data_IF_467012204711
#
_entry.id   IF_467012204711
#
_cell.length_a   1.000
_cell.length_b   1.000
_cell.length_c   1.000
_cell.angle_alpha   90.00
_cell.angle_beta   90.00
_cell.angle_gamma   90.00
#
_symmetry.space_group_name_H-M   'P 1'
#
loop_
_entity.id
_entity.type
_entity.pdbx_description
1 polymer ?
#
# COMPACT_ATOMS: atom_id res chain seq x y z
N UNK A 1 -42.80 -18.83 20.67
CA UNK A 1 -41.31 -19.07 21.73
C UNK A 1 -41.43 -17.51 22.38
N UNK A 2 -41.54 -17.69 23.17
CA UNK A 2 -42.56 -16.66 24.21
C UNK A 2 -40.92 -16.73 24.71
N UNK A 3 -40.41 -14.83 24.55
CA UNK A 3 -39.14 -14.43 24.79
C UNK A 3 -39.93 -14.50 26.38
N UNK A 4 -39.60 -15.12 27.07
CA UNK A 4 -39.18 -14.74 28.58
C UNK A 4 -37.79 -13.25 28.89
N UNK A 5 -38.75 -12.36 29.09
CA UNK A 5 -37.70 -10.88 29.19
C UNK A 5 -36.87 -11.51 31.01
N UNK A 6 -35.83 -11.76 30.66
CA UNK A 6 -34.68 -11.81 32.45
C UNK A 6 -34.67 -10.85 33.24
N UNK A 7 -35.99 -10.02 33.06
CA UNK A 7 -36.11 -9.07 34.10
C UNK A 7 -38.00 -9.36 34.76
N UNK A 8 -37.58 -9.18 36.01
CA UNK A 8 -39.20 -9.30 36.92
C UNK A 8 -40.23 -8.23 36.56
N UNK A 9 -41.23 -8.58 36.51
CA UNK A 9 -42.24 -7.51 36.06
C UNK A 9 -42.15 -6.44 37.06
N UNK A 10 -41.53 -6.62 38.22
CA UNK A 10 -41.81 -5.57 39.18
C UNK A 10 -40.44 -4.90 39.04
N UNK A 11 -39.73 -4.92 38.19
CA UNK A 11 -38.13 -4.23 38.05
C UNK A 11 -38.63 -3.17 36.88
N UNK A 12 -39.75 -3.63 35.94
CA UNK A 12 -39.68 -2.91 34.78
C UNK A 12 -41.03 -2.02 35.14
N UNK A 13 -42.00 -2.41 36.06
CA UNK A 13 -42.99 -1.34 36.63
C UNK A 13 -42.12 -0.14 37.68
N UNK A 14 -41.60 -0.72 38.24
CA UNK A 14 -40.55 0.75 39.12
C UNK A 14 -39.58 1.56 38.07
N UNK A 15 -38.94 1.18 37.14
CA UNK A 15 -38.61 1.20 35.84
C UNK A 15 -39.12 2.03 35.26
N UNK A 16 -40.63 2.22 34.93
CA UNK A 16 -41.44 2.61 34.26
C UNK A 16 -41.87 4.07 35.46
N UNK A 17 -42.23 4.09 36.47
CA UNK A 17 -42.20 4.72 37.44
C UNK A 17 -41.47 5.46 37.58
N UNK A 18 -40.01 5.77 37.67
CA UNK A 18 -38.52 6.40 37.65
C UNK A 18 -38.83 7.48 36.55
N UNK A 19 -39.18 6.99 35.13
CA UNK A 19 -39.07 7.98 34.01
C UNK A 19 -40.01 8.50 33.91
N UNK A 20 -41.75 8.41 34.45
CA UNK A 20 -42.72 9.42 34.38
C UNK A 20 -42.30 10.22 35.21
N UNK A 21 -41.89 10.20 37.13
CA UNK A 21 -41.46 11.04 38.02
C UNK A 21 -40.23 11.86 37.41
N UNK A 22 -39.11 11.19 36.88
CA UNK A 22 -38.12 11.96 36.40
C UNK A 22 -38.54 13.24 34.71
N UNK A 23 -39.79 12.85 34.01
CA UNK A 23 -40.01 14.01 33.16
C UNK A 23 -41.34 14.87 34.04
N UNK A 24 -41.44 14.61 34.70
CA UNK A 24 -42.61 15.64 35.70
C UNK A 24 -41.32 16.41 36.40
N UNK A 25 -40.04 15.77 37.15
CA UNK A 25 -39.18 16.47 37.74
C UNK A 25 -38.62 17.68 37.08
N UNK A 26 -38.18 17.21 35.99
CA UNK A 26 -37.85 18.03 34.54
C UNK A 26 -38.01 19.70 34.03
N UNK A 27 -39.84 19.48 34.31
CA UNK A 27 -40.55 20.16 33.96
C UNK A 27 -40.70 20.84 35.23
N UNK A 28 -40.47 20.61 36.45
CA UNK A 28 -40.72 21.74 37.21
C UNK A 28 -38.90 22.68 37.81
N UNK A 29 -38.55 21.92 37.40
CA UNK A 29 -36.94 22.76 36.87
C UNK A 29 -37.39 23.95 36.16
N UNK A 30 -38.46 24.34 35.64
CA UNK A 30 -38.39 25.54 35.04
C UNK A 30 -38.86 26.32 36.19
N UNK A 31 -39.26 26.49 37.13
CA UNK A 31 -40.06 27.66 38.16
C UNK A 31 -38.79 28.63 37.93
N UNK A 32 -38.30 29.35 37.69
CA UNK A 32 -37.22 30.53 37.37
C UNK A 32 -37.93 31.26 38.40
N UNK A 33 -37.62 31.52 39.64
CA UNK A 33 -38.05 33.19 41.10
C UNK A 33 -37.59 33.99 39.92
N UNK A 34 -38.62 35.20 40.30
CA UNK A 34 -38.23 36.22 39.59
C UNK A 34 -37.54 36.98 40.46
N UNK A 35 -36.07 37.83 39.87
CA UNK A 35 -35.74 38.14 40.39
C UNK A 35 -35.12 39.61 41.34
N UNK A 36 -35.25 39.31 42.55
CA UNK A 36 -34.58 39.62 43.60
C UNK A 36 -33.12 39.40 44.65
N UNK A 37 -32.89 40.45 44.92
CA UNK A 37 -31.18 39.48 45.77
C UNK A 37 -30.72 38.67 46.23
N UNK A 38 -32.30 38.08 46.21
CA UNK A 38 -31.71 36.67 46.97
C UNK A 38 -31.35 35.40 46.03
N UNK A 39 -31.68 35.11 44.83
CA UNK A 39 -30.85 34.64 44.25
C UNK A 39 -29.56 34.03 43.73
N UNK A 40 -28.58 34.90 44.03
CA UNK A 40 -27.26 34.18 44.50
C UNK A 40 -27.24 33.11 45.57
N UNK A 41 -27.74 33.36 46.69
CA UNK A 41 -27.66 32.69 47.68
C UNK A 41 -28.73 31.58 47.70
N UNK A 42 -29.87 31.41 46.70
CA UNK A 42 -30.41 30.35 46.57
C UNK A 42 -29.71 29.61 45.07
N UNK A 43 -28.97 30.19 44.22
CA UNK A 43 -28.39 29.30 43.55
C UNK A 43 -27.02 28.79 44.43
N UNK A 44 -26.37 29.17 44.95
CA UNK A 44 -25.26 28.91 46.06
C UNK A 44 -25.59 27.32 46.88
N UNK A 45 -27.27 28.00 47.55
CA UNK A 45 -27.30 27.08 48.47
C UNK A 45 -27.65 25.48 48.03
N UNK A 46 -28.56 25.52 46.81
CA UNK A 46 -28.17 24.99 45.96
C UNK A 46 -27.66 23.51 45.46
N UNK A 47 -26.81 24.60 44.87
CA UNK A 47 -25.45 23.77 44.79
C UNK A 47 -24.61 23.31 45.40
N UNK A 48 -24.32 23.98 46.39
CA UNK A 48 -24.20 23.19 47.94
C UNK A 48 -25.01 21.53 48.30
N UNK A 49 -26.21 22.01 48.33
CA UNK A 49 -27.21 20.78 48.67
C UNK A 49 -26.92 19.72 47.53
N UNK A 50 -27.03 19.94 45.87
CA UNK A 50 -26.65 19.21 45.16
C UNK A 50 -25.37 18.23 45.35
N UNK A 51 -24.14 19.05 45.55
CA UNK A 51 -22.88 18.59 45.90
C UNK A 51 -22.73 17.78 47.57
N UNK A 52 -23.72 17.51 48.55
CA UNK A 52 -23.69 16.96 49.18
C UNK A 52 -24.65 16.09 49.02
N UNK A 53 -25.76 15.92 48.32
CA UNK A 53 -26.42 14.64 47.91
C UNK A 53 -25.56 13.61 47.31
N UNK A 54 -24.56 14.33 46.14
CA UNK A 54 -24.00 13.76 45.01
C UNK A 54 -22.80 12.91 46.10
N UNK A 55 -22.08 13.70 46.69
CA UNK A 55 -20.88 13.27 47.98
C UNK A 55 -21.59 12.31 48.97
N UNK A 56 -22.85 12.11 49.60
CA UNK A 56 -23.55 11.10 50.11
C UNK A 56 -23.40 9.72 49.15
N UNK A 57 -24.37 9.74 47.90
CA UNK A 57 -24.31 8.92 47.28
C UNK A 57 -23.29 7.74 46.29
N UNK A 58 -22.15 8.82 46.39
CA UNK A 58 -20.92 8.11 46.17
C UNK A 58 -20.38 7.31 47.40
N UNK A 59 -20.66 7.90 48.46
CA UNK A 59 -19.88 7.32 49.57
C UNK A 59 -20.86 6.02 49.85
N UNK A 60 -21.97 5.48 48.89
CA UNK A 60 -22.96 4.65 49.14
C UNK A 60 -22.55 3.51 48.41
N UNK A 61 -22.34 4.22 47.32
CA UNK A 61 -21.60 3.56 46.13
C UNK A 61 -20.74 2.65 46.38
N UNK A 62 -19.74 3.64 47.23
CA UNK A 62 -18.00 2.82 47.28
C UNK A 62 -18.26 1.70 48.26
N UNK A 63 -19.34 2.01 49.66
CA UNK A 63 -19.70 1.50 50.44
C UNK A 63 -20.14 -0.45 49.79
N UNK A 64 -21.30 -0.04 48.94
CA UNK A 64 -21.77 -1.11 48.02
C UNK A 64 -20.41 -1.99 47.10
N UNK A 65 -19.98 -1.21 46.10
CA UNK A 65 -18.77 -2.12 46.13
C UNK A 65 -17.92 -2.32 47.20
N UNK A 66 -17.41 -2.11 47.92
CA UNK A 66 -16.54 -2.97 48.94
C UNK A 66 -17.08 -3.93 49.41
N UNK A 67 -18.43 -4.17 50.04
CA UNK A 67 -19.33 -5.24 49.98
C UNK A 67 -19.71 -6.32 49.05
N UNK A 68 -19.31 -6.00 48.09
CA UNK A 68 -19.60 -6.50 46.93
C UNK A 68 -18.40 -7.17 46.32
N UNK A 69 -17.43 -6.65 46.22
CA UNK A 69 -15.79 -7.35 46.62
C UNK A 69 -15.44 -8.03 47.42
N UNK A 70 -15.98 -7.90 48.73
CA UNK A 70 -15.63 -8.65 49.72
C UNK A 70 -16.59 -10.03 49.65
N UNK A 71 -18.08 -9.93 49.12
CA UNK A 71 -18.49 -11.25 48.67
C UNK A 71 -17.98 -12.07 47.84
N UNK A 72 -17.44 -11.40 46.93
CA UNK A 72 -16.66 -12.14 45.80
C UNK A 72 -15.29 -12.40 46.05
N UNK A 73 -14.63 -11.60 47.17
CA UNK A 73 -13.55 -12.46 47.79
C UNK A 73 -13.88 -13.77 48.59
N UNK A 74 -14.91 -13.78 49.47
CA UNK A 74 -15.58 -14.62 49.95
C UNK A 74 -15.65 -15.57 48.94
N UNK A 75 -16.23 -15.81 48.37
CA UNK A 75 -16.73 -16.75 47.09
C UNK A 75 -15.48 -17.56 46.47
N UNK A 76 -14.28 -16.85 46.11
CA UNK A 76 -13.40 -16.80 45.60
C UNK A 76 -12.40 -18.10 46.93
N UNK A 77 -12.44 -17.58 48.16
CA UNK A 77 -12.02 -18.61 48.89
C UNK A 77 -12.67 -19.67 49.12
N UNK A 78 -13.93 -20.10 48.89
CA UNK A 78 -14.77 -21.03 49.23
C UNK A 78 -14.39 -21.89 48.13
N UNK A 79 -14.62 -21.57 46.65
CA UNK A 79 -13.98 -22.07 45.61
C UNK A 79 -12.67 -23.07 45.74
N UNK A 80 -11.43 -22.03 46.47
CA UNK A 80 -10.42 -22.42 46.88
C UNK A 80 -10.37 -23.45 47.73
N UNK A 81 -11.28 -23.16 48.48
CA UNK A 81 -11.28 -24.60 49.70
C UNK A 81 -11.86 -26.07 48.96
N UNK A 82 -13.05 -25.94 48.07
CA UNK A 82 -13.66 -27.18 47.67
C UNK A 82 -12.46 -27.63 46.54
N UNK A 83 -11.37 -26.40 46.02
CA UNK A 83 -10.25 -27.19 45.17
C UNK A 83 -9.77 -27.97 46.24
N UNK A 84 -9.31 -27.81 47.23
CA UNK A 84 -8.32 -28.63 48.27
C UNK A 84 -8.64 -29.99 48.71
N UNK A 85 -10.83 -30.04 48.71
CA UNK A 85 -11.04 -31.43 48.99
C UNK A 85 -10.65 -32.60 48.42
N UNK A 86 -9.94 -33.46 48.71
CA UNK A 86 -9.55 -34.89 48.05
C UNK A 86 -10.56 -35.46 47.21
N UNK A 87 -11.95 -35.02 46.93
CA UNK A 87 -13.14 -35.60 46.23
C UNK A 87 -13.50 -35.02 44.88
N UNK A 88 -12.61 -33.84 44.95
CA UNK A 88 -13.14 -32.59 43.61
C UNK A 88 -12.27 -33.68 42.28
N UNK A 89 -13.00 -33.79 41.60
CA UNK A 89 -13.08 -34.24 40.40
C UNK A 89 -13.57 -32.93 39.15
N UNK A 90 -12.85 -32.25 38.67
CA UNK A 90 -12.78 -30.91 37.64
C UNK A 90 -14.04 -30.75 36.82
N UNK A 91 -14.82 -32.03 36.62
CA UNK A 91 -16.39 -31.77 35.97
C UNK A 91 -17.15 -31.38 37.16
N UNK A 92 -16.77 -31.74 38.45
CA UNK A 92 -18.08 -31.43 39.74
C UNK A 92 -17.69 -30.59 40.12
N UNK A 93 -16.73 -29.47 39.97
CA UNK A 93 -16.24 -28.26 40.00
C UNK A 93 -16.75 -27.39 38.89
N UNK A 94 -16.45 -28.03 37.99
CA UNK A 94 -17.21 -27.02 36.34
C UNK A 94 -18.52 -27.16 37.08
N UNK A 95 -19.52 -27.96 37.56
CA UNK A 95 -20.95 -28.01 37.36
C UNK A 95 -21.12 -27.35 38.56
N UNK A 96 -20.39 -26.96 39.48
CA UNK A 96 -20.58 -26.56 40.90
C UNK A 96 -20.38 -25.00 40.29
N UNK A 97 -19.49 -24.49 39.64
CA UNK A 97 -19.28 -22.93 39.48
C UNK A 97 -20.44 -22.42 37.93
N UNK A 98 -20.98 -23.65 37.51
CA UNK A 98 -22.05 -23.12 36.60
C UNK A 98 -23.39 -23.11 37.15
N UNK A 99 -23.79 -23.59 38.36
CA UNK A 99 -24.63 -23.75 39.12
C UNK A 99 -24.69 -22.10 39.97
N UNK A 100 -23.42 -22.32 40.27
CA UNK A 100 -23.75 -20.63 41.30
C UNK A 100 -23.52 -19.60 40.54
N UNK A 101 -23.35 -19.73 39.09
CA UNK A 101 -23.28 -18.77 38.27
C UNK A 101 -24.69 -18.21 37.81
N UNK A 102 -25.39 -19.24 37.47
CA UNK A 102 -26.76 -18.95 37.69
C UNK A 102 -27.73 -18.57 38.79
N UNK A 103 -27.52 -19.35 40.10
CA UNK A 103 -28.04 -18.71 40.90
C UNK A 103 -27.45 -17.50 41.05
N UNK A 104 -26.47 -17.01 40.83
CA UNK A 104 -25.62 -15.67 41.16
C UNK A 104 -26.90 -14.59 40.04
N UNK A 105 -26.87 -14.76 39.07
CA UNK A 105 -27.21 -14.10 37.97
C UNK A 105 -28.57 -14.27 38.23
N UNK A 106 -29.31 -15.12 38.51
CA UNK A 106 -31.10 -15.16 39.15
C UNK A 106 -31.26 -14.11 39.64
N UNK A 107 -30.51 -14.50 41.51
CA UNK A 107 -30.80 -13.22 42.48
C UNK A 107 -29.68 -12.17 41.97
N UNK A 108 -28.77 -11.75 41.43
CA UNK A 108 -28.67 -10.49 40.94
C UNK A 108 -29.77 -9.62 40.38
N UNK A 109 -30.83 -10.33 39.31
CA UNK A 109 -31.90 -10.08 38.27
C UNK A 109 -32.90 -10.08 39.00
N UNK A 110 -33.20 -10.49 40.37
CA UNK A 110 -34.41 -10.89 41.42
C UNK A 110 -34.66 -9.87 41.79
N UNK A 111 -33.21 -9.20 42.73
CA UNK A 111 -33.40 -8.13 43.06
C UNK A 111 -32.71 -6.61 42.23
N UNK A 112 -33.14 -5.54 42.67
CA UNK A 112 -33.26 -4.21 42.01
C UNK A 112 -31.71 -3.85 42.51
N UNK A 113 -31.13 -3.75 41.66
CA UNK A 113 -29.52 -3.26 41.87
C UNK A 113 -29.65 -1.59 42.23
N UNK A 114 -28.80 -1.13 43.54
CA UNK A 114 -29.32 0.03 44.01
C UNK A 114 -29.28 0.91 43.10
N UNK A 115 -29.94 1.96 43.23
CA UNK A 115 -30.49 3.02 42.37
C UNK A 115 -30.45 4.04 43.18
N UNK A 116 -29.99 5.55 43.09
CA UNK A 116 -30.06 6.61 43.86
C UNK A 116 -31.11 7.08 43.27
N UNK A 117 -31.88 7.41 44.92
CA UNK A 117 -33.23 8.25 44.82
C UNK A 117 -33.62 8.66 43.97
N UNK A 118 -35.03 9.37 43.11
CA UNK A 118 -35.59 10.38 42.22
C UNK A 118 -34.15 11.94 42.68
N UNK A 119 -34.71 12.05 43.79
CA UNK A 119 -34.10 13.24 44.33
C UNK A 119 -32.61 13.81 44.22
N UNK A 120 -31.99 12.77 43.82
CA UNK A 120 -30.60 12.36 44.01
C UNK A 120 -29.92 13.55 42.76
N UNK A 121 -28.79 14.07 43.43
CA UNK A 121 -27.83 15.25 41.93
C UNK A 121 -27.34 13.82 41.16
N UNK A 122 -27.34 12.66 41.58
CA UNK A 122 -26.15 12.34 40.67
C UNK A 122 -27.26 11.34 39.24
N UNK A 123 -28.69 11.91 39.31
CA UNK A 123 -29.12 11.01 38.21
C UNK A 123 -28.97 12.62 36.71
N UNK A 124 -28.97 14.19 38.12
CA UNK A 124 -29.33 15.14 36.79
C UNK A 124 -27.56 14.84 36.29
N UNK A 125 -26.61 14.70 36.77
CA UNK A 125 -25.21 14.50 36.25
C UNK A 125 -25.13 13.60 35.29
N UNK A 126 -25.49 12.37 35.74
CA UNK A 126 -25.60 11.46 34.53
C UNK A 126 -26.65 11.33 33.11
N UNK A 127 -27.74 12.29 33.17
CA UNK A 127 -28.24 12.68 32.11
C UNK A 127 -27.31 14.15 31.45
N UNK A 128 -27.02 14.64 32.24
CA UNK A 128 -25.99 15.94 31.80
C UNK A 128 -24.59 15.38 30.78
N UNK A 129 -24.25 14.59 31.53
CA UNK A 129 -23.21 13.51 30.91
C UNK A 129 -23.49 12.91 29.66
N UNK A 130 -24.50 12.73 29.75
CA UNK A 130 -25.12 11.17 28.41
C UNK A 130 -25.46 12.65 27.44
N UNK A 131 -25.89 13.70 27.42
CA UNK A 131 -26.81 14.82 26.75
C UNK A 131 -25.23 15.56 25.81
N UNK A 132 -24.14 15.84 26.79
CA UNK A 132 -22.94 16.32 26.03
C UNK A 132 -22.06 15.42 25.52
N UNK A 133 -22.73 13.71 25.75
CA UNK A 133 -21.46 12.53 24.75
C UNK A 133 -22.39 12.61 23.62
N UNK A 134 -23.44 12.74 23.88
CA UNK A 134 -24.52 12.79 22.63
C UNK A 134 -24.47 14.06 21.67
N UNK A 135 -24.54 14.96 22.32
CA UNK A 135 -23.64 16.02 21.54
C UNK A 135 -22.63 16.32 20.94
N UNK A 136 -21.51 15.59 21.86
CA UNK A 136 -20.11 15.34 20.89
C UNK A 136 -20.46 14.61 20.11
N UNK A 137 -21.02 13.07 19.71
CA UNK A 137 -21.16 12.22 18.85
C UNK A 137 -21.81 12.90 17.89
N UNK A 138 -22.77 13.71 18.20
CA UNK A 138 -23.40 14.06 17.01
C UNK A 138 -22.63 15.16 16.26
N UNK A 139 -21.48 16.02 16.82
CA UNK A 139 -20.59 16.81 16.65
C UNK A 139 -19.59 16.68 15.37
N UNK A 140 -19.48 15.29 16.01
CA UNK A 140 -18.65 14.12 15.01
C UNK A 140 -19.05 13.81 13.67
N UNK A 141 -20.22 13.17 14.03
CA UNK A 141 -20.91 12.48 13.03
C UNK A 141 -21.64 13.69 11.86
N UNK A 142 -21.76 14.92 12.30
CA UNK A 142 -21.87 15.82 11.52
C UNK A 142 -20.85 16.43 10.75
N UNK A 143 -19.48 16.52 10.79
CA UNK A 143 -18.05 16.99 10.59
C UNK A 143 -18.30 15.46 9.44
N UNK A 144 -18.44 14.21 9.85
CA UNK A 144 -17.88 13.05 8.90
C UNK A 144 -18.88 13.18 7.78
N UNK A 145 -20.12 13.37 7.88
CA UNK A 145 -21.36 13.62 6.63
C UNK A 145 -20.75 14.32 5.89
N UNK A 146 -20.77 15.74 6.43
CA UNK A 146 -19.91 16.89 5.61
C UNK A 146 -19.10 16.61 4.93
N UNK A 147 -17.67 15.97 5.10
CA UNK A 147 -16.52 15.19 4.85
C UNK A 147 -17.64 14.27 3.37
N UNK A 148 -18.17 13.29 3.20
CA UNK A 148 -18.66 12.56 2.63
C UNK A 148 -19.53 13.84 1.26
N UNK A 149 -20.39 14.66 2.12
CA UNK A 149 -21.01 15.25 0.85
C UNK A 149 -20.02 15.74 0.11
N UNK A 150 -18.89 16.46 0.30
CA UNK A 150 -17.93 17.29 -0.25
C UNK A 150 -16.98 16.08 -1.26
N UNK A 151 -16.69 14.90 -0.74
CA UNK A 151 -16.16 13.41 -1.49
C UNK A 151 -17.30 13.27 -2.62
N UNK A 152 -18.78 13.35 -2.35
CA UNK A 152 -19.72 13.13 -3.28
C UNK A 152 -19.97 14.15 -4.01
N UNK A 153 -19.69 15.78 -4.25
CA UNK A 153 -19.92 16.83 -5.11
C UNK A 153 -18.39 17.03 -5.57
N UNK A 154 -17.03 16.14 -5.38
CA UNK A 154 -16.14 16.17 -6.27
C UNK A 154 -16.30 14.79 -6.87
N UNK A 155 -16.99 13.88 -6.90
CA UNK A 155 -16.91 12.90 -7.60
C UNK A 155 -18.32 13.09 -8.69
N UNK A 156 -19.02 13.75 -8.38
CA UNK A 156 -20.05 14.52 -9.27
C UNK A 156 -19.70 15.75 -10.39
N UNK A 157 -18.75 16.00 -10.03
CA UNK A 157 -18.07 17.02 -10.54
C UNK A 157 -17.59 16.08 -11.56
N UNK A 158 -16.67 15.58 -11.05
CA UNK A 158 -15.71 14.55 -12.13
C UNK A 158 -16.94 13.87 -13.01
N UNK A 159 -17.48 13.03 -12.86
CA UNK A 159 -18.49 12.97 -13.94
C UNK A 159 -18.97 13.48 -14.77
N UNK A 160 -19.37 14.31 -14.45
CA UNK A 160 -20.63 15.76 -14.98
C UNK A 160 -18.92 15.95 -16.48
N UNK A 161 -17.75 16.31 -15.76
CA UNK A 161 -16.80 16.23 -16.88
C UNK A 161 -16.64 15.31 -17.94
N UNK A 162 -17.29 13.77 -17.48
CA UNK A 162 -16.80 12.72 -18.12
C UNK A 162 -17.86 12.80 -19.39
N UNK A 163 -19.04 13.02 -18.84
CA UNK A 163 -20.41 13.48 -19.74
C UNK A 163 -20.08 14.45 -20.61
N UNK A 164 -19.61 15.54 -20.56
CA UNK A 164 -19.23 16.48 -21.55
C UNK A 164 -18.39 15.78 -22.06
N UNK A 165 -17.24 15.18 -22.03
CA UNK A 165 -16.35 15.12 -22.93
C UNK A 165 -16.76 13.70 -23.98
N UNK A 166 -17.93 12.88 -23.12
CA UNK A 166 -18.52 11.68 -23.87
C UNK A 166 -18.95 12.27 -24.98
N UNK A 167 -20.24 13.11 -24.66
CA UNK A 167 -20.95 14.00 -25.23
C UNK A 167 -20.29 14.96 -26.84
N UNK A 168 -18.93 15.57 -26.60
CA UNK A 168 -17.91 16.06 -27.36
C UNK A 168 -17.40 14.94 -28.37
N UNK A 169 -16.96 13.92 -27.79
CA UNK A 169 -16.47 12.98 -28.33
C UNK A 169 -17.78 11.97 -29.10
N UNK A 170 -19.30 11.97 -28.79
CA UNK A 170 -20.02 11.92 -29.71
C UNK A 170 -20.21 12.50 -31.09
N UNK A 171 -20.55 14.20 -30.82
CA UNK A 171 -20.32 14.60 -31.83
C UNK A 171 -19.28 14.69 -32.82
N UNK A 172 -17.94 14.55 -32.62
CA UNK A 172 -17.23 14.50 -33.12
C UNK A 172 -17.21 13.41 -34.36
N UNK A 173 -17.75 12.15 -33.74
CA UNK A 173 -17.77 11.09 -34.07
C UNK A 173 -18.60 11.08 -35.15
N UNK A 174 -19.83 11.68 -34.79
CA UNK A 174 -20.92 12.03 -35.77
C UNK A 174 -20.60 12.60 -37.13
N UNK A 175 -19.77 13.87 -36.89
CA UNK A 175 -19.29 14.52 -37.79
C UNK A 175 -18.21 13.45 -38.94
N UNK A 176 -17.22 12.66 -38.49
CA UNK A 176 -16.60 11.64 -39.10
C UNK A 176 -17.22 10.57 -39.96
N UNK A 177 -18.82 10.36 -39.15
CA UNK A 177 -19.72 9.43 -40.12
C UNK A 177 -20.02 10.22 -41.42
N UNK A 178 -21.00 11.65 -41.24
CA UNK A 178 -21.31 11.79 -42.10
C UNK A 178 -19.97 12.28 -42.98
N UNK A 179 -18.94 12.71 -42.67
CA UNK A 179 -17.81 12.58 -43.67
C UNK A 179 -17.18 11.49 -44.60
N UNK A 180 -17.74 10.57 -43.52
CA UNK A 180 -17.55 9.26 -44.37
C UNK A 180 -18.16 8.65 -45.04
N UNK A 181 -19.70 9.19 -44.41
CA UNK A 181 -20.77 8.62 -45.72
C UNK A 181 -20.72 9.92 -46.78
N UNK A 182 -20.62 10.60 -46.73
CA UNK A 182 -19.87 12.06 -47.85
C UNK A 182 -19.39 11.67 -49.05
N UNK A 183 -17.69 11.13 -48.05
CA UNK A 183 -16.74 9.82 -48.70
C UNK A 183 -17.16 9.09 -49.71
N UNK A 184 -18.60 7.95 -49.28
CA UNK A 184 -19.01 7.28 -49.98
C UNK A 184 -19.53 7.68 -51.30
N UNK A 185 -20.23 9.04 -50.96
CA UNK A 185 -20.93 9.00 -52.06
C UNK A 185 -20.13 10.46 -52.96
N UNK A 186 -18.86 10.50 -52.67
CA UNK A 186 -17.68 11.18 -53.41
C UNK A 186 -17.50 10.68 -55.07
N UNK A 187 -17.17 11.21 -56.12
CA UNK A 187 -16.57 10.44 -57.43
C UNK A 187 -15.25 9.44 -57.32
N UNK A 188 -15.44 8.63 -57.89
CA UNK A 188 -14.12 7.77 -57.80
C UNK A 188 -12.57 8.25 -57.45
N UNK A 189 -12.57 9.34 -58.26
CA UNK A 189 -11.02 9.92 -58.37
C UNK A 189 -10.78 10.05 -56.95
N UNK A 190 -11.89 10.22 -56.01
CA UNK A 190 -11.28 10.60 -54.51
C UNK A 190 -10.53 9.46 -53.69
N UNK A 191 -11.45 8.55 -53.80
CA UNK A 191 -11.73 7.21 -53.20
C UNK A 191 -10.05 6.76 -54.14
N UNK A 192 -9.85 6.86 -55.05
CA UNK A 192 -8.06 6.29 -55.13
C UNK A 192 -6.90 6.80 -54.82
N UNK A 193 -7.56 8.47 -54.16
CA UNK A 193 -6.41 8.98 -53.32
C UNK A 193 -6.19 8.45 -52.11
N UNK A 194 -7.07 8.02 -51.58
CA UNK A 194 -6.98 7.51 -50.14
C UNK A 194 -6.28 6.05 -50.18
N UNK A 195 -7.12 5.34 -51.36
CA UNK A 195 -5.93 3.86 -51.42
C UNK A 195 -4.54 3.97 -51.99
N UNK A 196 -4.21 5.43 -52.54
CA UNK A 196 -2.85 5.72 -52.92
C UNK A 196 -2.33 5.86 -51.82
N UNK A 197 -2.65 6.55 -50.69
CA UNK A 197 -2.13 6.99 -49.24
C UNK A 197 -1.60 6.13 -48.66
N UNK A 198 -2.88 4.73 -48.18
CA UNK A 198 -3.02 3.56 -47.81
C UNK A 198 -1.80 2.76 -48.42
N UNK A 199 -1.88 3.14 -49.39
CA UNK A 199 -0.62 2.16 -50.93
C UNK A 199 1.37 2.52 -49.99
N UNK A 200 0.73 3.96 -50.03
CA UNK A 200 2.33 4.54 -49.41
C UNK A 200 2.73 4.31 -48.30
N UNK A 201 1.76 4.38 -47.38
CA UNK A 201 1.67 4.39 -45.93
C UNK A 201 2.31 2.89 -45.73
N UNK A 202 1.88 1.63 -46.12
CA UNK A 202 2.54 0.23 -46.53
C UNK A 202 4.06 -0.04 -47.35
N UNK A 203 4.14 0.77 -48.15
CA UNK A 203 5.42 0.95 -48.90
C UNK A 203 6.49 1.62 -47.52
N UNK A 204 6.02 2.67 -47.35
CA UNK A 204 7.33 2.66 -45.93
C UNK A 204 8.00 2.39 -44.71
N UNK A 205 6.33 1.71 -44.46
CA UNK A 205 5.97 0.30 -43.40
C UNK A 205 7.22 -0.46 -43.73
N UNK A 206 6.87 -0.89 -45.40
CA UNK A 206 7.95 -2.18 -45.54
C UNK A 206 9.18 -1.85 -45.65
N UNK A 207 9.59 -0.74 -46.26
CA UNK A 207 10.71 -0.08 -45.89
C UNK A 207 11.87 0.12 -44.69
N UNK A 208 10.90 0.73 -43.40
CA UNK A 208 11.52 0.57 -42.40
C UNK A 208 11.75 -0.05 -41.87
N UNK A 209 10.84 -1.63 -42.04
CA UNK A 209 10.89 -3.18 -41.29
C UNK A 209 12.27 -3.61 -42.43
N UNK A 210 12.24 -3.69 -43.51
CA UNK A 210 13.66 -3.82 -44.48
C UNK A 210 14.99 -3.13 -43.43
N UNK A 211 14.53 -1.99 -43.58
CA UNK A 211 15.91 -1.19 -42.85
C UNK A 211 16.17 -1.56 -41.51
N UNK A 212 15.29 -1.89 -40.81
CA UNK A 212 15.62 -2.35 -39.12
C UNK A 212 16.04 -3.88 -39.53
N UNK A 213 15.66 -4.96 -39.78
CA UNK A 213 16.07 -6.26 -40.42
C UNK A 213 17.56 -5.68 -40.97
N UNK A 214 17.68 -4.96 -41.76
CA UNK A 214 19.35 -5.06 -42.22
C UNK A 214 20.33 -4.18 -41.12
N UNK A 215 19.77 -3.51 -40.33
CA UNK A 215 20.70 -2.84 -39.32
C UNK A 215 21.15 -3.76 -38.05
N UNK A 216 19.94 -4.29 -37.78
CA UNK A 216 20.11 -5.76 -36.56
C UNK A 216 20.96 -6.38 -37.09
N UNK A 217 21.40 -7.26 -38.51
CA UNK A 217 22.51 -7.67 -38.50
C UNK A 217 23.38 -7.51 -39.04
N UNK A 218 23.90 -6.16 -39.42
CA UNK A 218 24.75 -5.01 -39.29
C UNK A 218 25.37 -5.39 -38.01
N UNK A 219 24.58 -5.03 -37.10
CA UNK A 219 25.20 -4.69 -35.19
C UNK A 219 25.52 -6.11 -34.92
N UNK A 220 24.63 -6.88 -35.08
CA UNK A 220 25.24 -8.40 -34.96
C UNK A 220 26.38 -8.72 -35.50
N UNK A 221 26.81 -8.76 -36.65
CA UNK A 221 28.09 -8.42 -37.35
C UNK A 221 29.12 -7.83 -36.60
N UNK A 222 29.05 -6.75 -36.28
CA UNK A 222 29.92 -5.54 -35.57
C UNK A 222 30.15 -5.92 -34.34
N UNK A 223 29.05 -6.54 -33.38
CA UNK A 223 29.48 -6.81 -31.80
C UNK A 223 30.38 -8.53 -31.97
N UNK A 224 30.04 -9.55 -32.98
CA UNK A 224 30.63 -10.49 -33.05
C UNK A 224 32.04 -10.40 -33.43
N UNK A 225 32.79 -9.67 -34.42
CA UNK A 225 33.92 -8.99 -35.15
C UNK A 225 34.66 -8.26 -34.50
N UNK A 226 34.13 -7.15 -34.01
CA UNK A 226 34.79 -6.32 -33.20
C UNK A 226 34.64 -6.25 -31.67
N UNK A 227 33.68 -6.22 -31.27
CA UNK A 227 33.40 -5.69 -29.83
C UNK A 227 33.53 -6.97 -28.95
N UNK A 228 32.94 -8.10 -29.25
CA UNK A 228 33.21 -9.34 -28.32
C UNK A 228 34.56 -10.06 -27.71
N UNK A 229 35.46 -9.65 -28.62
CA UNK A 229 36.71 -9.77 -28.48
C UNK A 229 37.35 -8.67 -26.99
N UNK A 230 36.86 -7.16 -27.51
CA UNK A 230 37.02 -6.16 -26.49
C UNK A 230 36.25 -6.15 -25.33
N UNK A 231 34.99 -6.38 -25.38
CA UNK A 231 34.56 -6.89 -24.10
C UNK A 231 34.77 -7.85 -23.08
N UNK A 232 35.62 -8.66 -23.83
CA UNK A 232 36.00 -10.12 -22.84
C UNK A 232 36.93 -9.91 -22.44
N UNK A 233 38.03 -9.05 -22.85
CA UNK A 233 39.18 -8.54 -22.50
C UNK A 233 38.93 -7.73 -20.65
N UNK A 234 37.98 -6.80 -21.01
CA UNK A 234 37.13 -5.67 -20.03
C UNK A 234 36.85 -6.70 -19.09
N UNK A 235 35.81 -7.68 -19.66
CA UNK A 235 35.26 -8.79 -18.12
C UNK A 235 36.87 -9.46 -17.59
N UNK A 236 37.60 -9.69 -18.34
CA UNK A 236 38.72 -10.16 -17.50
C UNK A 236 40.01 -9.64 -16.96
N UNK A 237 39.50 -8.09 -16.96
CA UNK A 237 40.24 -6.91 -16.06
C UNK A 237 41.68 -6.43 -16.92
N UNK A 238 41.71 -6.87 -18.23
CA UNK A 238 42.58 -5.95 -19.18
C UNK A 238 41.71 -4.64 -19.19
N UNK A 239 42.75 -3.77 -20.46
CA UNK A 239 42.24 -2.67 -20.96
C UNK A 239 40.85 -2.27 -21.45
N UNK A 240 40.25 -0.92 -20.83
CA UNK A 240 39.10 -0.30 -21.47
C UNK A 240 38.60 -0.48 -22.90
N UNK A 241 37.55 -0.79 -23.26
CA UNK A 241 37.04 -0.71 -24.41
C UNK A 241 37.32 0.76 -24.78
N UNK A 242 38.02 0.72 -26.53
CA UNK A 242 38.38 2.34 -26.62
C UNK A 242 39.88 2.44 -25.91
N UNK A 243 40.45 2.37 -25.40
CA UNK A 243 41.85 2.37 -25.30
C UNK A 243 42.47 2.15 -26.78
N UNK A 244 43.78 2.97 -26.69
CA UNK A 244 44.81 2.90 -28.05
C UNK A 244 45.50 1.84 -28.23
N UNK A 245 44.75 0.54 -27.84
CA UNK A 245 45.08 -0.77 -28.44
C UNK A 245 44.31 -1.18 -29.35
N UNK A 246 45.16 -2.44 -30.87
CA UNK A 246 44.82 -2.79 -31.76
C UNK A 246 43.88 -3.87 -31.39
N UNK A 247 43.10 -4.39 -32.36
CA UNK A 247 42.48 -5.78 -32.31
C UNK A 247 42.58 -6.61 -31.83
N UNK A 248 44.14 -6.97 -32.62
CA UNK A 248 45.27 -8.10 -32.71
C UNK A 248 46.20 -7.65 -31.06
N UNK A 249 46.13 -6.97 -31.01
CA UNK A 249 47.07 -7.03 -29.42
C UNK A 249 45.79 -7.25 -28.44
N UNK A 250 44.36 -6.92 -28.24
CA UNK A 250 43.64 -7.52 -27.82
C UNK A 250 43.05 -9.04 -27.70
N UNK A 251 43.17 -9.57 -28.85
CA UNK A 251 42.94 -11.23 -29.19
C UNK A 251 44.64 -11.60 -28.44
N UNK A 252 45.52 -11.06 -28.51
CA UNK A 252 46.90 -11.32 -28.14
C UNK A 252 46.44 -11.47 -26.40
N UNK A 253 45.69 -10.45 -25.80
CA UNK A 253 45.83 -10.17 -24.43
C UNK A 253 45.05 -11.91 -23.80
N UNK A 254 44.38 -12.24 -24.18
CA UNK A 254 43.04 -13.04 -24.41
C UNK A 254 43.62 -14.70 -24.30
N UNK A 255 44.84 -14.37 -25.49
CA UNK A 255 45.72 -15.71 -25.34
C UNK A 255 46.70 -16.18 -24.24
N UNK A 256 47.10 -14.71 -23.82
CA UNK A 256 48.24 -14.72 -22.78
C UNK A 256 47.36 -15.28 -21.09
N UNK A 257 46.27 -14.66 -21.55
CA UNK A 257 45.39 -15.21 -20.11
C UNK A 257 44.97 -16.81 -20.27
N UNK A 258 44.46 -16.87 -21.05
CA UNK A 258 44.12 -18.29 -21.49
C UNK A 258 45.23 -19.35 -21.11
N UNK A 259 46.54 -19.12 -20.87
CA UNK A 259 47.46 -20.15 -20.40
C UNK A 259 47.97 -20.51 -21.41
N UNK A 260 48.33 -20.39 -22.58
CA UNK A 260 48.98 -21.66 -23.91
C UNK A 260 50.20 -21.27 -24.40
N UNK A 261 50.82 -19.91 -24.19
CA UNK A 261 52.04 -18.83 -24.46
C UNK A 261 53.03 -19.29 -23.88
N UNK A 262 53.81 -20.57 -24.13
CA UNK A 262 54.94 -21.44 -23.95
C UNK A 262 56.09 -20.09 -24.61
N UNK A 263 56.43 -18.46 -24.24
CA UNK A 263 57.61 -18.13 -24.40
C UNK A 263 57.37 -17.16 -23.07
N UNK A 264 59.00 -16.85 -22.70
CA UNK A 264 58.87 -16.42 -21.43
C UNK A 264 59.06 -14.30 -21.74
N UNK A 265 58.57 -13.71 -21.59
CA UNK A 265 57.94 -12.27 -21.03
C UNK A 265 57.20 -11.79 -20.29
N UNK A 266 57.47 -12.06 -19.01
CA UNK A 266 56.76 -11.76 -17.72
C UNK A 266 56.76 -10.42 -17.44
N UNK A 267 55.55 -9.64 -18.15
CA UNK A 267 55.51 -8.55 -17.92
C UNK A 267 55.00 -7.72 -16.20
N UNK A 268 55.38 -6.93 -16.11
CA UNK A 268 54.46 -6.18 -14.42
C UNK A 268 52.92 -6.49 -14.14
N UNK A 269 52.53 -6.97 -15.08
CA UNK A 269 50.94 -7.48 -14.99
C UNK A 269 50.80 -8.61 -14.12
N UNK A 270 51.66 -9.14 -13.94
CA UNK A 270 51.41 -10.76 -13.14
C UNK A 270 52.33 -10.17 -11.60
N UNK A 271 52.93 -9.14 -11.45
CA UNK A 271 52.87 -8.76 -10.18
C UNK A 271 52.22 -8.22 -9.22
N UNK A 272 50.94 -7.80 -10.11
CA UNK A 272 49.80 -7.22 -9.71
C UNK A 272 48.67 -8.27 -9.35
N UNK A 273 48.50 -9.74 -9.61
CA UNK A 273 48.25 -10.73 -9.57
C UNK A 273 48.21 -11.48 -8.10
N UNK A 274 49.55 -11.07 -7.96
CA UNK A 274 50.30 -11.36 -6.54
C UNK A 274 49.74 -10.62 -5.23
N UNK A 275 49.87 -9.24 -5.35
CA UNK A 275 48.87 -8.04 -4.54
C UNK A 275 47.42 -7.42 -4.37
N UNK A 276 46.77 -8.34 -5.44
CA UNK A 276 45.66 -7.81 -5.32
C UNK A 276 44.38 -8.85 -4.99
N UNK A 277 43.71 -9.45 -3.94
CA UNK A 277 42.45 -9.91 -3.92
C UNK A 277 42.49 -11.05 -4.95
N UNK A 278 42.26 -11.90 -4.30
CA UNK A 278 41.68 -13.37 -5.40
C UNK A 278 40.17 -12.69 -4.65
N UNK A 279 39.22 -12.60 -6.13
CA UNK A 279 37.92 -11.95 -6.11
C UNK A 279 36.99 -13.19 -5.60
N UNK A 280 36.00 -12.75 -5.09
CA UNK A 280 35.08 -13.40 -4.35
C UNK A 280 33.99 -14.77 -5.10
N UNK A 281 34.25 -14.64 -6.34
CA UNK A 281 33.51 -15.15 -7.39
C UNK A 281 33.87 -16.43 -7.51
N UNK A 282 34.72 -17.00 -6.50
CA UNK A 282 35.44 -18.91 -6.32
C UNK A 282 34.57 -19.23 -5.38
N UNK A 283 33.86 -18.90 -4.44
CA UNK A 283 33.37 -18.86 -3.29
C UNK A 283 31.53 -19.02 -3.31
N UNK A 284 31.28 -18.77 -4.81
CA UNK A 284 29.37 -18.26 -4.76
C UNK A 284 29.13 -19.36 -6.10
N UNK A 285 29.71 -20.29 -6.09
CA UNK A 285 28.94 -21.41 -7.40
C UNK A 285 28.85 -21.19 -9.19
N UNK A 286 29.97 -22.32 -9.01
CA UNK A 286 30.08 -22.99 -10.82
C UNK A 286 29.02 -23.67 -10.61
N UNK A 287 28.28 -23.82 -11.49
CA UNK A 287 27.50 -24.56 -12.04
C UNK A 287 27.96 -25.15 -13.30
N UNK A 288 28.96 -26.08 -13.32
CA UNK A 288 29.49 -26.45 -14.35
C UNK A 288 28.07 -27.01 -15.55
N UNK A 289 27.84 -26.37 -16.79
CA UNK A 289 27.08 -26.94 -17.74
C UNK A 289 28.34 -26.96 -18.45
N UNK A 290 28.56 -28.57 -18.73
CA UNK A 290 29.03 -29.41 -20.04
C UNK A 290 27.95 -28.77 -20.76
N UNK A 291 28.92 -28.13 -22.00
CA UNK A 291 28.05 -28.09 -23.07
C UNK A 291 29.08 -26.55 -23.87
N UNK A 292 30.06 -27.29 -24.93
CA UNK A 292 30.41 -26.22 -25.68
C UNK A 292 31.30 -25.48 -25.30
N UNK A 293 32.80 -25.68 -25.87
CA UNK A 293 33.62 -24.38 -25.51
C UNK A 293 33.29 -23.10 -26.61
N UNK A 294 32.27 -22.45 -26.40
CA UNK A 294 32.06 -21.30 -26.04
C UNK A 294 33.45 -20.12 -25.78
N UNK A 295 34.16 -19.50 -27.20
CA UNK A 295 35.30 -19.00 -27.16
C UNK A 295 34.48 -17.70 -25.95
N UNK A 296 35.26 -16.75 -25.36
CA UNK A 296 35.32 -16.29 -24.15
C UNK A 296 34.73 -14.77 -25.25
N UNK A 297 35.19 -14.75 -26.07
CA UNK A 297 35.21 -13.31 -27.12
C UNK A 297 33.36 -13.64 -27.49
N UNK A 298 32.82 -14.62 -27.66
CA UNK A 298 31.64 -15.33 -27.83
C UNK A 298 30.67 -15.21 -27.14
N UNK A 299 31.10 -15.20 -26.09
CA UNK A 299 30.00 -15.12 -24.87
C UNK A 299 29.44 -13.70 -24.53
N UNK A 300 30.68 -13.05 -24.36
CA UNK A 300 30.49 -11.37 -23.96
C UNK A 300 30.00 -10.40 -25.44
N UNK A 301 29.97 -10.93 -26.47
CA UNK A 301 29.18 -10.63 -27.70
C UNK A 301 27.70 -10.91 -27.75
N UNK A 302 27.29 -12.14 -26.99
CA UNK A 302 26.16 -12.64 -26.92
C UNK A 302 25.41 -12.17 -25.56
N UNK A 303 25.91 -12.08 -24.38
CA UNK A 303 25.47 -11.29 -23.49
C UNK A 303 25.36 -9.84 -23.82
N UNK A 304 25.77 -8.67 -24.76
CA UNK A 304 25.86 -7.29 -24.93
C UNK A 304 24.93 -7.65 -25.53
N UNK A 305 24.37 -8.20 -27.06
CA UNK A 305 23.40 -8.49 -27.89
C UNK A 305 21.57 -8.47 -27.00
N UNK A 306 21.68 -9.66 -26.10
CA UNK A 306 20.85 -10.00 -25.43
C UNK A 306 20.36 -8.76 -24.47
N UNK A 307 21.32 -8.10 -24.10
CA UNK A 307 20.89 -7.20 -22.87
C UNK A 307 20.46 -5.89 -23.82
N UNK A 308 20.94 -5.27 -24.93
CA UNK A 308 20.25 -4.26 -26.24
C UNK A 308 18.99 -5.11 -26.21
N UNK A 309 18.87 -6.08 -26.58
CA UNK A 309 17.54 -6.51 -27.12
C UNK A 309 16.48 -6.85 -25.85
N UNK A 310 16.92 -6.60 -24.99
CA UNK A 310 15.64 -6.66 -23.20
C UNK A 310 15.46 -4.76 -23.06
N UNK A 311 17.06 -4.29 -23.71
CA UNK A 311 16.71 -2.98 -23.85
C UNK A 311 15.49 -2.39 -24.50
N UNK A 312 15.44 -2.57 -26.24
CA UNK A 312 15.00 -2.47 -26.78
C UNK A 312 12.95 -2.85 -26.49
N UNK A 313 12.86 -4.24 -26.11
CA UNK A 313 11.79 -4.64 -25.86
C UNK A 313 11.28 -4.12 -24.99
N UNK A 314 11.76 -3.98 -23.96
CA UNK A 314 11.19 -3.36 -22.50
C UNK A 314 10.72 -1.57 -22.73
N UNK A 315 11.56 -0.98 -23.88
CA UNK A 315 11.23 0.44 -24.36
C UNK A 315 10.53 0.62 -25.16
N UNK A 316 9.98 -0.82 -26.21
CA UNK A 316 9.01 -0.63 -27.10
C UNK A 316 7.36 -1.08 -26.45
N UNK A 317 7.40 -1.86 -25.27
CA UNK A 317 6.54 -2.57 -24.55
C UNK A 317 5.87 -1.77 -23.36
N UNK A 318 6.63 -1.03 -22.53
CA UNK A 318 5.99 -0.55 -21.32
C UNK A 318 6.12 1.33 -21.64
N UNK A 319 7.27 1.61 -21.52
CA UNK A 319 7.40 3.41 -21.78
C UNK A 319 9.42 3.49 -22.11
N UNK A 320 9.17 4.89 -23.05
CA UNK A 320 10.19 5.48 -23.57
C UNK A 320 11.29 5.67 -21.97
N UNK A 321 11.02 5.70 -21.05
CA UNK A 321 11.83 5.58 -19.83
C UNK A 321 12.19 4.27 -18.69
N UNK A 322 11.23 3.41 -19.01
CA UNK A 322 11.35 2.18 -18.44
C UNK A 322 12.70 1.82 -18.09
N UNK A 323 12.97 1.62 -16.50
CA UNK A 323 14.13 0.88 -16.53
C UNK A 323 13.96 -0.70 -16.19
N UNK A 324 15.44 -1.53 -17.15
CA UNK A 324 15.41 -2.75 -17.05
C UNK A 324 16.62 -3.18 -15.62
N UNK A 325 16.13 -4.15 -15.27
CA UNK A 325 16.90 -5.01 -14.36
C UNK A 325 17.96 -5.75 -14.59
N UNK A 326 19.30 -4.92 -14.25
CA UNK A 326 20.40 -6.39 -14.35
C UNK A 326 20.79 -7.17 -13.52
N UNK A 327 21.23 -8.38 -14.06
CA UNK A 327 21.35 -9.38 -13.05
C UNK A 327 22.96 -9.35 -12.48
N UNK A 328 23.92 -8.97 -13.15
CA UNK A 328 25.25 -8.27 -12.54
C UNK A 328 25.63 -6.99 -13.47
N UNK A 329 26.73 -6.49 -12.56
CA UNK A 329 27.73 -5.43 -13.58
C UNK A 329 28.55 -6.07 -14.56
N UNK A 330 27.98 -6.15 -15.56
CA UNK A 330 28.87 -6.44 -16.87
C UNK A 330 29.66 -5.33 -17.48
N UNK A 331 30.71 -5.94 -18.19
CA UNK A 331 31.47 -4.93 -18.86
C UNK A 331 30.47 -4.49 -20.14
N UNK A 332 29.90 -5.15 -20.62
CA UNK A 332 28.87 -4.89 -21.81
C UNK A 332 27.62 -3.62 -21.27
N UNK A 333 27.16 -3.91 -20.22
CA UNK A 333 26.64 -2.84 -19.28
C UNK A 333 27.42 -1.33 -18.97
N UNK A 334 28.53 -1.57 -18.62
CA UNK A 334 29.53 -0.43 -18.58
C UNK A 334 29.74 0.71 -19.80
N UNK A 335 29.68 -0.33 -20.54
CA UNK A 335 30.08 -0.34 -22.67
C UNK A 335 28.94 0.72 -23.30
N UNK A 336 27.48 0.01 -22.83
CA UNK A 336 26.79 1.26 -23.24
C UNK A 336 26.54 2.51 -22.74
N UNK A 337 26.87 2.81 -21.45
CA UNK A 337 26.87 3.52 -20.33
C UNK A 337 27.89 4.35 -20.92
N UNK A 338 28.94 4.01 -21.13
CA UNK A 338 30.19 4.94 -21.99
C UNK A 338 29.88 5.63 -23.45
N UNK A 339 29.55 4.28 -24.28
CA UNK A 339 29.12 4.83 -24.88
C UNK A 339 27.85 6.01 -25.55
N UNK A 340 27.14 6.04 -24.47
CA UNK A 340 25.99 7.44 -24.37
C UNK A 340 25.03 6.41 -25.27
N UNK A 341 24.60 5.09 -24.92
CA UNK A 341 23.32 3.97 -25.53
C UNK A 341 22.52 4.22 -24.50
N UNK A 342 23.09 4.10 -23.17
CA UNK A 342 22.09 3.97 -22.24
C UNK A 342 22.74 4.85 -20.90
N UNK A 343 21.77 4.76 -19.94
CA UNK A 343 22.09 5.51 -18.47
C UNK A 343 21.83 4.29 -17.15
N UNK A 344 22.39 4.69 -16.38
CA UNK A 344 21.86 3.85 -15.09
C UNK A 344 20.96 4.68 -14.52
N UNK A 345 20.08 4.13 -13.36
CA UNK A 345 19.16 5.12 -12.71
C UNK A 345 20.39 5.86 -11.40
N UNK A 346 19.94 6.79 -10.88
CA UNK A 346 20.84 7.64 -10.29
C UNK A 346 20.98 7.54 -9.04
N UNK A 347 20.00 6.56 -8.19
CA UNK A 347 20.46 5.82 -6.99
C UNK A 347 20.42 4.37 -6.67
N UNK A 348 20.32 3.64 -7.98
CA UNK A 348 20.73 2.19 -8.50
C UNK A 348 21.34 1.65 -9.77
N UNK A 349 22.49 1.11 -9.12
CA UNK A 349 23.38 1.33 -10.37
C UNK A 349 23.07 -0.30 -11.13
N UNK A 350 22.01 -1.09 -10.34
CA UNK A 350 21.47 -2.41 -10.95
C UNK A 350 20.56 -2.12 -12.25
N UNK A 351 19.74 -0.74 -12.72
CA UNK A 351 19.54 -0.56 -13.29
C UNK A 351 19.71 0.49 -14.34
N UNK A 352 19.36 -0.14 -15.84
CA UNK A 352 19.79 0.62 -16.51
C UNK A 352 18.47 0.76 -17.97
N UNK A 353 18.83 2.05 -18.24
CA UNK A 353 17.60 2.07 -19.45
C UNK A 353 17.96 2.69 -20.80
N UNK A 354 17.78 2.78 -21.75
CA UNK A 354 18.19 2.98 -23.22
C UNK A 354 17.58 4.75 -23.06
N UNK A 355 18.28 5.18 -24.20
CA UNK A 355 18.10 6.79 -24.42
C UNK A 355 17.19 6.88 -25.54
N UNK A 356 16.45 7.47 -25.41
CA UNK A 356 15.01 7.42 -26.12
C UNK A 356 15.79 8.37 -27.37
N UNK A 357 15.70 7.24 -28.31
CA UNK A 357 16.68 7.82 -30.35
C UNK A 357 15.39 8.64 -30.88
N UNK A 358 13.82 7.74 -30.39
CA UNK A 358 12.58 8.32 -31.31
C UNK A 358 12.11 9.08 -31.04
N UNK A 359 11.98 10.08 -29.62
CA UNK A 359 11.87 11.23 -29.08
C UNK A 359 11.82 12.08 -29.84
N UNK A 360 10.70 12.80 -31.27
CA UNK A 360 10.38 13.94 -31.43
C UNK A 360 10.92 14.80 -30.29
N UNK A 361 11.52 16.06 -30.80
CA UNK A 361 11.56 16.95 -29.44
C UNK A 361 10.63 17.94 -30.22
N UNK A 362 9.19 17.87 -29.78
CA UNK A 362 8.39 19.15 -30.17
C UNK A 362 9.03 20.02 -29.43
N UNK A 363 9.75 20.93 -30.24
CA UNK A 363 10.06 22.50 -29.95
C UNK A 363 9.25 22.92 -29.20
N UNK A 364 9.22 23.66 -27.90
CA UNK A 364 8.87 23.54 -26.95
C UNK A 364 9.03 25.63 -27.42
N UNK A 365 7.82 26.33 -28.27
CA UNK A 365 7.91 27.44 -28.13
C UNK A 365 6.43 28.23 -26.97
#
# INVERSE_FOLDING_TARGET
MDYEFPVSRAVVARLQALTHTSYLHASSINNYPRPDQSAQDTVSSAERQHGKTVRQDIRTLDELIKKQEDAIRGLKSQIERLHKREEATPEKVALAKTIALKDGSQSYFDELPWLPHDDSGTNTLLTLRNVLNVIEANRKGVTDAERKVEEMKKAVRRERGWVATAQEIEKELDRKIDELEGVDRLPEPTKRRERKQIEAYEKEAKEMTKTSVRLTKELQKFVKEKLGAAIAVEEAGGPVIGSKLNLIELRNYLDIEAGDGKTGRRTKAVKARERGQKRLDEIWGGQDDEGVAISPEEKAGEELLELIEKLVNTMLNDDPHAYTRLTRESAASRYLVRSFVATLHPKDAMRIRLIDFGGRIDAGH
#
